data_IF_030354208135
#
_entry.id   IF_030354208135
#
_cell.length_a   1.000
_cell.length_b   1.000
_cell.length_c   1.000
_cell.angle_alpha   90.00
_cell.angle_beta   90.00
_cell.angle_gamma   90.00
#
_symmetry.space_group_name_H-M   'P 1'
#
loop_
_entity.id
_entity.type
_entity.pdbx_description
1 polymer ?
#
# COMPACT_ATOMS: atom_id res chain seq x y z
N UNK A 1 16.13 -2.94 13.36
CA UNK A 1 15.85 -1.97 14.02
C UNK A 1 15.09 -1.12 14.62
N UNK A 2 14.08 -0.91 15.27
CA UNK A 2 12.32 -0.63 15.38
C UNK A 2 12.13 0.29 16.77
N UNK A 3 11.47 1.81 15.99
CA UNK A 3 10.55 2.44 16.38
C UNK A 3 9.58 1.75 16.62
N UNK A 4 9.04 1.54 17.69
CA UNK A 4 7.31 0.97 18.36
C UNK A 4 6.48 2.17 18.88
N UNK A 5 6.44 2.98 17.35
CA UNK A 5 5.31 4.48 17.83
C UNK A 5 3.75 3.33 17.37
N UNK A 6 3.44 3.44 18.52
CA UNK A 6 1.64 2.78 18.31
C UNK A 6 0.61 3.67 17.78
N UNK A 7 0.95 5.21 17.61
CA UNK A 7 0.19 6.07 16.99
C UNK A 7 0.58 6.18 15.47
N UNK A 8 1.19 5.64 14.57
CA UNK A 8 1.17 6.01 13.26
C UNK A 8 0.24 6.13 12.74
N UNK A 9 0.06 7.00 12.45
CA UNK A 9 -1.54 7.36 11.30
C UNK A 9 -1.10 7.12 9.48
N UNK A 10 -0.22 7.45 9.21
CA UNK A 10 0.22 7.94 7.87
C UNK A 10 2.24 7.25 7.86
N UNK A 11 2.15 6.35 6.85
CA UNK A 11 3.23 6.28 6.17
C UNK A 11 3.24 6.68 4.73
N UNK A 12 4.43 7.96 4.57
CA UNK A 12 4.34 8.23 3.38
C UNK A 12 6.14 7.71 2.59
N UNK A 13 5.87 7.47 1.33
CA UNK A 13 6.94 6.65 0.50
C UNK A 13 7.19 8.12 -0.88
N UNK A 14 8.03 8.86 -0.95
CA UNK A 14 8.77 9.52 -1.76
C UNK A 14 9.43 9.03 -2.77
N UNK A 15 8.57 7.71 -3.04
CA UNK A 15 9.69 6.97 -3.85
C UNK A 15 9.70 5.27 -3.70
N UNK A 16 9.20 4.67 -4.67
CA UNK A 16 8.89 3.15 -3.93
C UNK A 16 10.29 2.21 -3.55
N UNK A 17 10.08 1.44 -2.83
CA UNK A 17 11.15 0.70 -2.28
C UNK A 17 12.14 -0.54 -3.21
N UNK A 18 12.81 -0.76 -2.69
CA UNK A 18 13.60 -1.91 -3.80
C UNK A 18 12.77 -3.07 -3.52
N UNK A 19 11.98 -3.28 -2.51
CA UNK A 19 11.18 -4.26 -3.28
C UNK A 19 9.82 -4.39 -1.69
N UNK A 20 9.04 -5.64 -2.65
CA UNK A 20 7.47 -5.11 -1.70
C UNK A 20 7.45 -5.48 -0.63
N UNK A 21 8.21 -6.58 0.03
CA UNK A 21 8.40 -7.27 1.48
C UNK A 21 9.01 -5.80 1.94
N UNK A 22 9.83 -5.33 1.60
CA UNK A 22 10.46 -4.55 2.33
C UNK A 22 9.08 -2.73 2.92
N UNK A 23 8.61 -2.64 1.02
CA UNK A 23 7.55 -2.00 1.67
C UNK A 23 6.39 -2.53 2.69
N UNK A 24 6.35 -3.42 2.26
CA UNK A 24 4.87 -4.35 3.10
C UNK A 24 5.57 -3.78 4.71
N UNK A 25 7.00 -4.44 5.06
CA UNK A 25 7.72 -3.92 6.48
C UNK A 25 7.29 -2.79 7.05
N UNK A 26 7.61 -1.40 6.01
CA UNK A 26 7.74 -0.51 6.61
C UNK A 26 6.33 0.11 6.97
N UNK A 27 5.72 0.30 5.74
CA UNK A 27 3.65 0.53 6.19
C UNK A 27 3.33 0.16 7.33
N UNK A 28 3.64 -1.32 7.42
CA UNK A 28 3.05 -2.04 8.47
C UNK A 28 4.10 -1.15 10.07
N UNK A 29 3.84 -0.68 10.09
CA UNK A 29 4.63 0.53 11.28
C UNK A 29 2.99 1.55 11.81
N UNK A 30 2.23 1.88 10.89
CA UNK A 30 0.97 2.46 11.27
C UNK A 30 -0.07 1.53 11.48
N UNK A 31 -1.43 1.91 12.23
CA UNK A 31 -2.20 1.54 11.84
C UNK A 31 -2.02 0.01 13.28
N UNK A 32 -0.87 0.21 14.46
CA UNK A 32 -0.52 -0.65 15.59
C UNK A 32 -1.47 -0.12 16.35
N UNK A 33 -2.73 1.15 16.47
CA UNK A 33 -3.38 1.21 17.46
C UNK A 33 -4.64 1.05 17.42
N UNK A 34 -5.33 0.37 16.18
CA UNK A 34 -6.34 -0.01 15.92
C UNK A 34 -7.15 0.93 15.01
N UNK A 35 -7.12 2.27 15.10
CA UNK A 35 -7.03 2.78 14.08
C UNK A 35 -6.71 2.91 12.78
N UNK A 36 -7.56 3.91 11.94
CA UNK A 36 -7.37 4.05 10.86
C UNK A 36 -5.97 4.42 10.11
N UNK A 37 -5.57 3.87 9.46
CA UNK A 37 -3.81 4.79 9.09
C UNK A 37 -3.66 4.20 7.52
N UNK A 38 -3.07 5.21 6.65
CA UNK A 38 -2.59 5.34 5.25
C UNK A 38 -1.73 4.95 5.07
N UNK A 39 -1.00 4.42 3.95
CA UNK A 39 -0.13 4.27 3.34
C UNK A 39 -0.13 4.88 1.89
N UNK A 40 0.70 5.39 1.73
CA UNK A 40 0.88 6.50 0.78
C UNK A 40 2.10 6.57 -0.15
N UNK A 41 1.94 6.06 -1.53
CA UNK A 41 3.13 6.03 -2.39
C UNK A 41 3.15 6.71 -3.37
N UNK A 42 4.16 7.70 -3.72
CA UNK A 42 4.44 8.32 -4.48
C UNK A 42 5.58 8.46 -5.35
N UNK A 43 5.23 8.13 -6.69
CA UNK A 43 6.13 7.24 -7.50
C UNK A 43 6.10 8.38 -8.94
N UNK A 44 7.00 8.07 -9.90
CA UNK A 44 6.89 8.20 -11.50
C UNK A 44 7.51 7.00 -12.43
N UNK A 45 7.47 7.30 -13.40
CA UNK A 45 8.26 6.67 -14.28
C UNK A 45 9.20 5.88 -14.31
N UNK A 46 10.59 7.09 -13.76
CA UNK A 46 11.96 6.85 -13.75
C UNK A 46 12.20 6.15 -12.80
N UNK A 47 11.42 6.32 -11.21
CA UNK A 47 11.75 5.31 -10.23
C UNK A 47 11.25 3.68 -10.49
N UNK A 48 9.98 3.50 -11.11
CA UNK A 48 9.88 2.38 -11.39
C UNK A 48 10.65 1.61 -12.68
N UNK A 49 11.92 2.30 -13.62
CA UNK A 49 12.43 2.28 -14.19
C UNK A 49 13.71 1.55 -13.65
N UNK A 50 14.26 1.75 -12.56
CA UNK A 50 15.19 1.43 -11.42
C UNK A 50 15.61 -0.12 -11.81
N UNK A 51 16.83 -0.36 -12.63
CA UNK A 51 17.05 -1.54 -12.13
C UNK A 51 17.46 -2.77 -10.94
N UNK A 52 17.37 -2.12 -9.53
CA UNK A 52 17.14 -2.20 -8.64
C UNK A 52 15.78 -2.79 -7.84
N UNK A 53 15.18 -2.20 -8.65
CA UNK A 53 13.57 -2.41 -8.00
C UNK A 53 13.32 -4.08 -8.59
N UNK A 54 12.60 -4.82 -7.20
CA UNK A 54 12.00 -6.31 -7.80
C UNK A 54 11.01 -6.29 -8.57
N UNK A 55 10.57 -7.27 -9.37
CA UNK A 55 9.56 -7.32 -10.47
C UNK A 55 8.28 -6.93 -9.77
N UNK A 56 7.99 -7.58 -8.54
CA UNK A 56 6.65 -7.75 -7.70
C UNK A 56 6.33 -6.14 -7.48
N UNK A 57 7.49 -5.07 -7.20
CA UNK A 57 7.25 -4.21 -6.22
C UNK A 57 6.72 -3.14 -8.06
N UNK A 58 7.35 -3.65 -8.67
CA UNK A 58 7.26 -2.75 -10.46
C UNK A 58 5.77 -3.13 -10.54
N UNK A 59 5.07 -4.11 -10.35
CA UNK A 59 3.81 -4.58 -10.83
C UNK A 59 3.29 -4.40 -9.94
N UNK A 60 3.24 -4.11 -8.72
CA UNK A 60 2.63 -3.46 -7.46
C UNK A 60 2.01 -2.24 -7.85
N UNK A 61 3.30 -1.47 -8.10
CA UNK A 61 3.34 -0.06 -8.66
C UNK A 61 2.46 0.15 -9.83
N UNK A 62 2.60 -0.79 -11.09
CA UNK A 62 1.67 0.12 -12.46
C UNK A 62 0.53 -0.95 -12.26
N UNK A 63 0.43 -1.72 -11.28
CA UNK A 63 -1.47 -2.12 -11.31
C UNK A 63 -2.49 -0.99 -10.95
N UNK A 64 -3.64 -1.64 -11.24
CA UNK A 64 -4.63 -0.51 -11.94
C UNK A 64 -5.66 -1.20 -11.62
N UNK A 65 -5.78 -2.71 -11.43
CA UNK A 65 -7.09 -3.73 -11.81
C UNK A 65 -7.05 -4.30 -10.54
N UNK A 66 -6.19 -4.88 -9.98
CA UNK A 66 -6.04 -5.62 -8.94
C UNK A 66 -6.46 -5.32 -7.20
N UNK A 67 -7.21 -5.34 -6.75
CA UNK A 67 -6.79 -4.19 -5.04
C UNK A 67 -5.40 -4.92 -4.69
N UNK A 68 -4.57 -3.44 -4.10
CA UNK A 68 -3.41 -4.06 -3.28
C UNK A 68 -3.55 -4.96 -2.33
N UNK A 69 -4.81 -5.00 -1.67
CA UNK A 69 -4.51 -6.38 -0.73
C UNK A 69 -4.47 -7.77 -1.48
N UNK A 70 -4.91 -7.69 -2.55
CA UNK A 70 -5.54 -9.45 -2.87
C UNK A 70 -3.87 -9.44 -3.49
N UNK A 71 -2.89 -8.52 -4.04
CA UNK A 71 -1.29 -8.60 -4.73
C UNK A 71 -0.42 -8.83 -3.49
N UNK A 72 -0.96 -8.21 -2.17
CA UNK A 72 0.05 -8.69 -1.30
C UNK A 72 -0.13 -10.24 -0.56
N UNK A 73 -1.31 -10.46 -0.11
CA UNK A 73 -1.74 -11.91 0.23
C UNK A 73 -1.22 -12.80 -1.22
N UNK A 74 -1.57 -12.42 -2.07
CA UNK A 74 -0.87 -13.48 -3.44
C UNK A 74 0.61 -13.93 -3.16
N UNK A 75 1.65 -12.54 -3.34
CA UNK A 75 2.61 -12.38 -2.97
C UNK A 75 3.01 -13.30 -1.41
N UNK A 76 2.47 -13.04 -0.39
CA UNK A 76 2.72 -13.87 0.19
C UNK A 76 2.35 -15.74 0.64
N UNK A 77 1.20 -16.00 -0.12
CA UNK A 77 0.44 -17.28 -0.36
C UNK A 77 -0.37 -16.89 0.56
N UNK A 78 -1.05 -16.22 1.01
CA UNK A 78 -2.34 -16.33 1.84
C UNK A 78 -3.22 -16.23 0.67
N UNK A 79 -4.75 -17.21 1.65
CA UNK A 79 -6.16 -16.52 1.13
C UNK A 79 -6.51 -15.32 0.71
N UNK A 80 -7.04 -15.33 -0.40
CA UNK A 80 -7.62 -14.02 -0.36
C UNK A 80 -9.25 -13.75 -0.60
N UNK A 81 -9.20 -12.91 0.84
CA UNK A 81 -11.00 -12.79 1.09
C UNK A 81 -11.70 -11.92 0.80
N UNK A 82 -12.83 -11.46 -0.23
CA UNK A 82 -13.79 -10.56 -0.68
C UNK A 82 -13.85 -9.36 0.35
N UNK A 83 -13.65 -8.46 0.54
CA UNK A 83 -13.39 -7.11 1.20
C UNK A 83 -14.90 -6.54 1.59
N UNK A 84 -15.85 -7.13 2.50
CA UNK A 84 -17.09 -7.07 2.12
C UNK A 84 -17.54 -6.07 3.12
N UNK A 85 -17.05 -5.16 3.91
CA UNK A 85 -17.45 -4.02 5.09
C UNK A 85 -16.70 -3.00 5.16
N UNK A 86 -16.91 -1.51 5.23
CA UNK A 86 -16.10 -0.47 5.22
C UNK A 86 -15.22 -0.45 6.03
N UNK A 87 -13.72 0.78 5.80
CA UNK A 87 -13.98 1.94 5.45
C UNK A 87 -13.00 2.59 4.34
N UNK A 88 -11.78 1.73 4.64
CA UNK A 88 -10.86 2.37 3.68
C UNK A 88 -9.90 0.90 3.13
N UNK A 89 -9.93 0.54 2.02
CA UNK A 89 -9.38 -0.54 1.73
C UNK A 89 -8.05 -0.18 0.91
N UNK A 90 -7.95 0.09 -0.50
CA UNK A 90 -6.91 0.80 -1.32
C UNK A 90 -7.41 1.51 -2.13
N UNK A 91 -6.92 2.53 -3.16
CA UNK A 91 -6.51 3.48 -4.22
C UNK A 91 -7.95 2.95 -5.44
N UNK A 92 -7.64 1.65 -5.40
CA UNK A 92 -8.49 0.81 -6.78
C UNK A 92 -9.67 0.26 -5.93
N UNK A 93 -9.95 -0.03 -4.63
CA UNK A 93 -11.56 -0.75 -4.05
C UNK A 93 -12.39 0.95 -4.09
N UNK A 94 -11.42 1.50 -3.86
CA UNK A 94 -12.42 3.20 -3.62
C UNK A 94 -12.51 3.35 -5.12
N UNK A 95 -11.80 3.11 -6.32
CA UNK A 95 -12.28 3.79 -7.38
C UNK A 95 -13.44 2.95 -8.03
N UNK A 96 -13.23 1.73 -7.66
CA UNK A 96 -14.91 0.60 -8.07
C UNK A 96 -15.96 1.11 -7.58
N UNK A 97 -15.98 1.87 -6.43
CA UNK A 97 -16.83 2.19 -5.27
C UNK A 97 -17.96 3.84 -6.08
N UNK A 98 -16.83 4.53 -7.03
CA UNK A 98 -17.18 5.81 -7.16
C UNK A 98 -16.86 6.86 -6.07
N UNK A 99 -16.13 6.46 -4.93
CA UNK A 99 -15.74 7.42 -4.21
C UNK A 99 -14.51 8.20 -4.17
N UNK A 100 -14.49 9.43 -4.38
CA UNK A 100 -13.03 10.19 -4.57
C UNK A 100 -12.19 9.95 -3.13
N UNK A 101 -11.16 10.21 -3.61
CA UNK A 101 -9.82 10.12 -2.26
C UNK A 101 -10.39 11.93 -1.77
N UNK A 102 -10.27 12.50 -0.80
CA UNK A 102 -10.22 13.35 -0.33
C UNK A 102 -8.69 14.02 0.25
N UNK A 103 -8.07 14.20 -0.61
CA UNK A 103 -6.86 14.15 -0.64
C UNK A 103 -6.52 15.77 0.50
N UNK A 104 -7.70 16.76 1.00
CA UNK A 104 -7.56 17.55 1.71
C UNK A 104 -7.22 17.07 3.59
N UNK A 105 -7.48 15.66 3.24
CA UNK A 105 -7.28 15.09 4.58
C UNK A 105 -5.70 14.18 4.65
N UNK A 106 -5.33 14.56 3.92
CA UNK A 106 -3.64 14.10 3.58
C UNK A 106 -2.93 14.46 4.65
#
# INVERSE_FOLDING_TARGET
MGADLRHVKRVIHAGPPASLETYIQEIGRAGRSHADALAILFFNKSDIASAHMTREMKDYCVNSTICRRTLVNQYFGFETQEVKQFSICCDLCYNELGIEYDFSKL
#
